data_IF_887080942846
#
_entry.id   IF_887080942846
#
_cell.length_a   1.000
_cell.length_b   1.000
_cell.length_c   1.000
_cell.angle_alpha   90.00
_cell.angle_beta   90.00
_cell.angle_gamma   90.00
#
_symmetry.space_group_name_H-M   'P 1'
#
loop_
_entity.id
_entity.type
_entity.pdbx_description
1 polymer ?
#
# COMPACT_ATOMS: atom_id res chain seq x y z
N UNK A 1 15.69 -1.80 -11.68
CA UNK A 1 15.21 -1.54 -10.53
C UNK A 1 15.09 -0.55 -9.58
N UNK A 2 16.51 0.02 -9.61
CA UNK A 2 16.24 1.77 -8.98
C UNK A 2 15.92 2.44 -9.84
N UNK A 3 15.39 2.42 -11.14
CA UNK A 3 14.82 3.53 -11.85
C UNK A 3 13.34 3.69 -11.63
N UNK A 4 12.48 2.70 -11.08
CA UNK A 4 11.54 2.58 -10.84
C UNK A 4 10.93 3.37 -9.42
N UNK A 5 12.25 2.91 -8.42
CA UNK A 5 12.21 3.51 -6.74
C UNK A 5 12.20 5.09 -7.20
N UNK A 6 12.97 5.45 -7.90
CA UNK A 6 13.51 7.14 -8.27
C UNK A 6 11.91 7.19 -8.87
N UNK A 7 11.49 7.50 -9.83
CA UNK A 7 10.18 7.52 -10.68
C UNK A 7 9.14 7.39 -9.06
N UNK A 8 8.86 6.20 -8.73
CA UNK A 8 8.09 6.61 -7.52
C UNK A 8 8.13 7.53 -6.50
N UNK A 9 8.98 8.31 -6.22
CA UNK A 9 9.16 8.85 -5.36
C UNK A 9 9.27 10.82 -6.32
N UNK A 10 9.34 10.53 -7.23
CA UNK A 10 9.21 11.88 -7.97
C UNK A 10 7.68 12.28 -8.48
N UNK A 11 6.99 10.72 -8.58
CA UNK A 11 5.37 11.08 -9.37
C UNK A 11 4.84 11.65 -7.88
N UNK A 12 4.79 12.07 -6.80
CA UNK A 12 3.87 11.58 -5.66
C UNK A 12 3.19 10.47 -5.46
N UNK A 13 1.71 10.59 -4.10
CA UNK A 13 1.18 9.56 -4.22
C UNK A 13 0.37 8.97 -3.20
N UNK A 14 -0.26 8.29 -2.79
CA UNK A 14 -0.54 7.81 -1.73
C UNK A 14 -0.09 6.24 -1.47
N UNK A 15 -0.16 5.83 0.00
CA UNK A 15 -0.08 4.21 0.49
C UNK A 15 -1.39 4.33 0.62
N UNK A 16 -2.02 3.14 1.18
CA UNK A 16 -2.94 2.68 1.54
C UNK A 16 -2.96 1.31 2.09
N UNK A 17 -3.76 1.22 3.40
CA UNK A 17 -4.14 -0.59 4.03
C UNK A 17 -5.58 -0.96 2.77
N UNK A 18 -4.89 -2.15 2.64
CA UNK A 18 -5.52 -2.88 1.79
C UNK A 18 -6.39 -4.09 2.61
N UNK A 19 -7.45 -4.23 2.50
CA UNK A 19 -7.94 -5.71 3.02
C UNK A 19 -8.01 -7.04 2.11
N UNK A 20 -7.13 -8.07 2.10
CA UNK A 20 -8.38 -9.11 1.80
C UNK A 20 -8.75 -10.13 2.27
N UNK A 21 -9.94 -10.33 1.81
CA UNK A 21 -10.79 -11.36 2.40
C UNK A 21 -10.40 -12.86 1.79
N UNK A 22 -9.97 -13.99 2.26
CA UNK A 22 -10.43 -15.16 1.76
C UNK A 22 -11.72 -15.68 1.54
N UNK A 23 -12.26 -16.14 0.24
CA UNK A 23 -13.76 -16.69 -0.01
C UNK A 23 -13.55 -17.87 0.45
N UNK A 24 -12.41 -18.53 0.99
CA UNK A 24 -13.21 -20.03 1.40
C UNK A 24 -13.65 -20.46 2.82
N UNK A 25 -13.27 -19.65 3.53
CA UNK A 25 -13.04 -19.27 5.41
C UNK A 25 -14.00 -17.75 5.43
N UNK A 26 -13.76 -17.01 4.99
CA UNK A 26 -13.97 -15.75 5.38
C UNK A 26 -12.68 -14.85 6.03
N UNK A 27 -11.75 -15.39 5.95
CA UNK A 27 -10.32 -14.90 6.80
C UNK A 27 -10.30 -13.60 5.99
N UNK A 28 -9.52 -12.30 7.08
CA UNK A 28 -8.98 -11.12 6.85
C UNK A 28 -7.89 -10.83 6.86
N UNK A 29 -7.04 -10.62 5.93
CA UNK A 29 -5.74 -10.39 5.88
C UNK A 29 -5.42 -8.93 5.75
N UNK A 30 -4.68 -7.86 6.05
CA UNK A 30 -4.32 -6.64 5.67
C UNK A 30 -3.03 -6.63 4.81
N UNK A 31 -2.96 -5.90 3.69
CA UNK A 31 -1.77 -5.55 2.87
C UNK A 31 -1.42 -4.07 2.31
N UNK A 32 -0.32 -3.75 1.94
CA UNK A 32 0.10 -2.34 1.77
C UNK A 32 -0.05 -2.34 0.25
N UNK A 33 -0.73 -1.20 0.03
CA UNK A 33 -1.10 -0.74 -1.50
C UNK A 33 -0.16 0.76 -2.24
N UNK A 34 0.51 0.81 -3.04
CA UNK A 34 0.82 2.03 -3.22
C UNK A 34 -0.03 2.37 -4.60
N UNK A 35 -0.56 3.78 -4.89
CA UNK A 35 -1.26 4.33 -5.87
C UNK A 35 0.03 5.93 -6.01
N UNK A 36 0.11 6.14 -7.44
CA UNK A 36 1.19 6.86 -8.09
C UNK A 36 0.15 7.83 -8.19
N UNK A 37 0.53 9.26 -8.16
CA UNK A 37 -0.84 10.66 -8.67
C UNK A 37 -0.92 10.15 -10.17
N UNK A 38 -1.88 10.56 -10.14
CA UNK A 38 -2.61 10.33 -11.67
C UNK A 38 -3.30 9.23 -12.08
N UNK A 39 -2.59 7.92 -11.37
CA UNK A 39 -3.92 6.70 -11.24
C UNK A 39 -4.87 7.24 -10.93
N UNK A 40 -5.87 6.34 -11.44
CA UNK A 40 -7.25 6.64 -10.99
C UNK A 40 -7.92 4.92 -10.88
N UNK A 41 -7.79 4.00 -11.50
CA UNK A 41 -8.58 2.96 -11.26
C UNK A 41 -7.66 1.61 -10.59
N UNK A 42 -6.53 1.38 -10.66
CA UNK A 42 -6.15 0.39 -9.33
C UNK A 42 -4.79 0.97 -8.57
N UNK A 43 -4.48 0.56 -7.64
CA UNK A 43 -2.71 0.12 -7.06
C UNK A 43 -1.69 -0.03 -8.21
N UNK A 44 -0.85 0.54 -8.26
CA UNK A 44 -0.06 0.56 -9.06
C UNK A 44 1.13 -0.83 -8.36
N UNK A 45 1.48 -0.95 -7.13
CA UNK A 45 1.63 -1.40 -6.78
C UNK A 45 1.12 -2.16 -5.45
N UNK A 46 1.06 -3.56 -5.09
CA UNK A 46 0.66 -4.43 -3.79
C UNK A 46 1.45 -5.12 -3.23
N UNK A 47 1.60 -4.89 -1.77
CA UNK A 47 2.50 -5.79 -1.08
C UNK A 47 2.20 -6.99 -1.32
N UNK A 48 3.77 -8.37 -1.12
CA UNK A 48 3.01 -9.48 -1.48
C UNK A 48 2.99 -10.03 0.18
N UNK A 49 3.01 -9.39 1.20
CA UNK A 49 3.08 -9.38 2.37
C UNK A 49 1.83 -9.30 2.80
N UNK A 50 1.55 -10.22 3.66
CA UNK A 50 -0.12 -10.34 4.40
C UNK A 50 -0.13 -9.69 5.92
N UNK A 51 -1.05 -9.59 6.53
CA UNK A 51 -0.87 -9.16 8.00
C UNK A 51 -1.89 -9.74 8.56
N UNK A 52 -1.90 -10.28 9.50
CA UNK A 52 -3.26 -11.20 10.43
C UNK A 52 -3.44 -10.01 11.41
N UNK A 53 -2.36 -8.83 11.90
CA UNK A 53 -2.59 -7.69 12.89
C UNK A 53 -2.68 -6.10 11.87
N UNK A 54 -3.74 -5.62 12.52
CA UNK A 54 -3.83 -4.12 11.70
C UNK A 54 -2.78 -3.39 11.85
N UNK A 55 -1.98 -3.37 12.95
CA UNK A 55 -1.24 -2.47 13.79
C UNK A 55 0.21 -2.83 12.57
N UNK A 56 0.30 -4.20 12.46
CA UNK A 56 1.53 -4.30 11.50
C UNK A 56 0.94 -3.98 10.21
N UNK A 57 0.11 -3.67 9.47
CA UNK A 57 -0.17 -3.39 8.27
C UNK A 57 -0.04 -1.73 8.37
N UNK A 58 -0.54 -0.70 9.34
CA UNK A 58 -0.63 0.41 9.04
C UNK A 58 1.08 0.72 9.50
N UNK A 59 1.69 0.10 10.17
CA UNK A 59 3.34 0.47 10.85
C UNK A 59 3.80 0.15 9.16
N UNK A 60 3.63 -0.74 8.33
CA UNK A 60 4.16 -1.32 7.33
C UNK A 60 3.67 -0.04 6.06
N UNK A 61 2.58 0.89 6.39
CA UNK A 61 2.23 1.74 5.31
C UNK A 61 2.84 3.10 5.74
N UNK A 62 2.85 3.40 7.06
CA UNK A 62 3.61 4.38 7.69
C UNK A 62 4.72 4.38 7.06
N UNK A 63 5.68 3.32 7.26
CA UNK A 63 7.02 3.46 6.87
C UNK A 63 7.33 3.60 5.48
N UNK A 64 6.43 2.75 4.52
CA UNK A 64 6.30 3.10 3.22
C UNK A 64 6.11 4.65 3.29
N UNK A 65 5.57 5.35 3.23
CA UNK A 65 4.80 6.37 2.85
C UNK A 65 5.76 7.22 3.61
N UNK A 66 6.75 6.75 4.60
CA UNK A 66 8.02 7.90 5.01
C UNK A 66 8.72 7.77 4.37
N UNK A 67 9.34 6.91 3.34
CA UNK A 67 10.35 6.41 2.55
C UNK A 67 10.20 7.09 0.95
N UNK A 68 8.86 7.01 0.89
CA UNK A 68 8.37 7.84 -0.72
C UNK A 68 8.12 9.27 -0.45
N UNK A 69 8.19 9.93 0.90
CA UNK A 69 7.79 11.19 0.55
C UNK A 69 6.54 11.32 0.77
N UNK A 70 5.52 10.40 0.93
CA UNK A 70 4.15 10.09 0.65
C UNK A 70 2.88 10.54 1.78
N UNK A 71 1.81 10.82 1.72
CA UNK A 71 0.81 10.02 2.59
C UNK A 71 -0.16 8.61 2.49
N UNK A 72 -0.29 8.39 3.52
CA UNK A 72 -1.02 7.53 4.23
C UNK A 72 -2.17 7.96 3.57
N UNK A 73 -2.84 7.58 2.76
CA UNK A 73 -4.72 7.54 2.56
C UNK A 73 -5.53 6.45 3.51
N UNK A 74 -6.28 7.69 3.42
CA UNK A 74 -7.42 6.49 4.69
C UNK A 74 -8.05 4.95 3.63
N UNK A 75 -7.93 4.24 3.59
CA UNK A 75 -8.38 2.85 3.53
C UNK A 75 -9.55 3.09 2.98
N UNK A 76 -9.98 2.75 1.72
CA UNK A 76 -11.84 2.84 0.98
C UNK A 76 -12.04 1.65 1.58
#
# INVERSE_FOLDING_TARGET
>A
MMAHQIAAKAAGGRVSVVLFRNPADGSEASGVAYMAVGSSTAADWISPQRFTDQAHADAAAAVLAAFLGVRVGAGQ
#
